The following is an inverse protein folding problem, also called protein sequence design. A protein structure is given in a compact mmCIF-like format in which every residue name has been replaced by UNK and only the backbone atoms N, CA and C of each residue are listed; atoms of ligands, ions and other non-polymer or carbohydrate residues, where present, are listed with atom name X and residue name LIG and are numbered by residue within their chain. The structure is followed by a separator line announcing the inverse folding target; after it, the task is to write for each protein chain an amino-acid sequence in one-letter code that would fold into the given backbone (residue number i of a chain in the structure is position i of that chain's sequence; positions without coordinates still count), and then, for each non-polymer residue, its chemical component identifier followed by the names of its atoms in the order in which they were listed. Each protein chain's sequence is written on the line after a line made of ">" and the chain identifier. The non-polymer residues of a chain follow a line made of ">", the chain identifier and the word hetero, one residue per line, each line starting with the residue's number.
data_IF_490608694165
#
_entry.id   IF_490608694165
#
_cell.length_a   1.000
_cell.length_b   1.000
_cell.length_c   1.000
_cell.angle_alpha   90.00
_cell.angle_beta   90.00
_cell.angle_gamma   90.00
#
_symmetry.space_group_name_H-M   'P 1'
#
loop_
_entity.id
_entity.type
_entity.pdbx_description
1 polymer ?
#
# COMPACT_ATOMS: atom_id res chain seq x y z
N UNK A 1 6.61 -29.19 13.68
CA UNK A 1 5.25 -28.41 13.65
C UNK A 1 5.42 -27.68 14.77
N UNK A 2 5.73 -25.74 14.39
CA UNK A 2 5.79 -24.76 14.71
C UNK A 2 4.77 -24.15 14.89
N UNK A 3 3.64 -23.72 15.42
CA UNK A 3 2.91 -23.09 15.43
C UNK A 3 2.88 -21.40 15.65
N UNK A 4 3.20 -20.98 14.09
CA UNK A 4 3.17 -20.00 13.96
C UNK A 4 2.06 -18.76 14.49
N UNK A 5 2.09 -18.24 15.35
CA UNK A 5 0.97 -17.36 16.19
C UNK A 5 0.90 -15.55 15.14
N UNK A 6 0.13 -15.66 14.14
CA UNK A 6 -0.04 -14.29 13.41
C UNK A 6 -0.22 -13.53 14.31
N UNK A 7 0.26 -12.39 14.47
CA UNK A 7 -0.27 -11.48 15.48
C UNK A 7 -1.41 -10.72 14.31
N UNK A 8 -2.25 -10.78 14.50
CA UNK A 8 -3.30 -9.26 13.54
C UNK A 8 -3.51 -8.40 14.28
N UNK A 9 -2.94 -6.98 13.58
CA UNK A 9 -2.95 -5.76 13.96
C UNK A 9 -4.33 -5.34 13.54
N UNK A 10 -5.31 -5.60 14.34
CA UNK A 10 -6.55 -4.65 14.04
C UNK A 10 -5.66 -3.08 14.94
N UNK A 11 -5.78 -1.86 13.93
CA UNK A 11 -5.21 -0.85 14.74
C UNK A 11 -6.56 0.03 15.07
N UNK A 12 -6.65 -0.40 16.34
CA UNK A 12 -7.45 0.35 17.18
C UNK A 12 -6.82 1.74 17.57
N UNK A 13 -7.23 3.02 16.67
CA UNK A 13 -6.90 4.00 17.37
C UNK A 13 -7.44 4.27 18.57
N UNK A 14 -6.53 4.83 19.39
CA UNK A 14 -6.85 5.56 20.55
C UNK A 14 -6.73 6.65 20.83
N UNK A 15 -7.02 7.99 20.63
CA UNK A 15 -7.00 9.13 20.67
C UNK A 15 -6.43 9.14 22.37
N UNK A 16 -4.79 9.34 22.48
CA UNK A 16 -4.63 10.23 23.26
C UNK A 16 -4.04 11.72 22.95
N UNK A 17 -5.22 12.79 23.22
CA UNK A 17 -4.93 14.42 23.20
C UNK A 17 -4.03 14.69 24.38
N UNK A 18 -2.90 14.70 23.92
CA UNK A 18 -1.60 15.77 25.14
C UNK A 18 -0.85 16.68 24.33
N UNK A 19 -1.40 17.55 24.37
CA UNK A 19 -0.91 19.09 24.08
C UNK A 19 -0.01 19.64 25.07
N UNK A 20 1.34 19.49 24.17
CA UNK A 20 2.65 19.85 25.11
C UNK A 20 2.93 21.02 23.85
N UNK A 21 2.55 22.37 24.08
CA UNK A 21 3.47 23.30 23.69
C UNK A 21 4.92 23.38 24.07
N UNK A 22 6.04 23.34 22.79
CA UNK A 22 7.46 23.65 23.21
C UNK A 22 8.09 23.40 21.90
N UNK A 23 8.63 24.83 21.77
CA UNK A 23 9.29 25.18 20.65
C UNK A 23 10.43 24.62 21.02
N UNK A 24 11.15 23.69 20.88
CA UNK A 24 12.83 23.52 20.89
C UNK A 24 13.36 24.47 19.81
N UNK A 25 14.61 24.77 19.74
CA UNK A 25 15.04 25.33 18.53
C UNK A 25 16.17 23.89 18.26
N UNK A 26 15.79 23.88 17.30
CA UNK A 26 16.43 22.57 16.49
C UNK A 26 17.65 22.62 15.70
N UNK A 27 18.24 23.93 16.06
CA UNK A 27 19.47 23.74 15.25
C UNK A 27 20.46 22.55 15.38
N UNK A 28 20.91 22.00 14.95
CA UNK A 28 21.78 20.73 15.58
C UNK A 28 21.55 19.33 15.00
N UNK A 29 20.73 19.27 15.14
CA UNK A 29 20.65 17.58 15.16
C UNK A 29 20.68 17.04 13.54
N UNK A 30 21.73 16.25 13.88
CA UNK A 30 21.67 15.35 13.05
C UNK A 30 20.60 14.78 12.49
N UNK A 31 19.89 14.22 11.51
CA UNK A 31 18.61 13.83 11.42
C UNK A 31 18.66 12.05 11.60
N UNK A 32 19.60 12.06 10.28
CA UNK A 32 20.41 10.45 10.33
C UNK A 32 21.06 9.66 11.59
N UNK A 33 21.60 10.45 12.69
CA UNK A 33 22.11 9.71 13.57
C UNK A 33 20.91 9.69 14.39
N UNK A 34 19.73 10.31 14.43
CA UNK A 34 18.56 10.36 15.60
C UNK A 34 17.60 9.19 14.92
N UNK A 35 17.82 9.00 13.65
CA UNK A 35 17.13 7.75 13.15
C UNK A 35 18.05 6.42 13.40
N UNK A 36 19.39 6.71 13.30
CA UNK A 36 20.09 5.26 13.81
C UNK A 36 20.04 5.04 15.24
N UNK A 37 19.77 6.31 16.13
CA UNK A 37 19.71 5.54 17.51
C UNK A 37 18.56 5.23 17.81
N UNK A 38 17.40 5.26 17.31
CA UNK A 38 16.15 4.48 16.71
C UNK A 38 15.87 3.55 16.83
N UNK A 39 16.62 3.12 15.46
CA UNK A 39 16.92 2.14 15.02
C UNK A 39 17.41 1.06 16.13
N UNK A 40 18.58 1.11 16.42
CA UNK A 40 19.48 0.59 17.50
C UNK A 40 18.70 0.49 18.60
N UNK A 41 17.83 1.47 18.70
CA UNK A 41 17.08 0.58 19.96
C UNK A 41 15.51 -0.68 19.78
N UNK A 42 15.55 -0.21 18.47
CA UNK A 42 14.50 -0.59 18.37
C UNK A 42 14.69 -2.16 17.27
N UNK A 43 16.01 -2.45 17.28
CA UNK A 43 16.44 -3.17 16.35
C UNK A 43 16.02 -3.67 15.16
N UNK A 44 15.95 -2.32 14.33
CA UNK A 44 15.40 -1.81 13.02
C UNK A 44 16.84 -2.28 12.13
N UNK A 45 16.92 -3.36 11.28
CA UNK A 45 18.04 -3.15 9.95
C UNK A 45 18.16 -2.82 9.41
N UNK A 46 17.48 -1.96 8.85
CA UNK A 46 17.20 -1.16 7.85
C UNK A 46 16.21 0.35 7.64
N UNK A 47 16.34 1.69 7.02
CA UNK A 47 15.10 2.19 6.83
C UNK A 47 15.94 3.34 5.66
N UNK A 48 14.77 3.14 4.96
CA UNK A 48 15.15 4.47 3.81
C UNK A 48 14.07 5.79 4.16
N UNK A 49 14.72 6.55 3.58
CA UNK A 49 13.30 7.89 3.55
C UNK A 49 14.18 8.83 2.78
N UNK A 50 12.86 9.55 1.93
CA UNK A 50 12.78 10.51 1.23
C UNK A 50 11.94 11.35 1.57
N UNK A 51 12.37 12.78 0.68
CA UNK A 51 11.78 13.78 0.96
C UNK A 51 11.61 14.50 -0.74
N UNK A 52 10.51 15.11 -0.65
CA UNK A 52 10.15 15.77 -2.11
C UNK A 52 10.03 17.03 -1.77
N UNK A 53 10.56 18.09 -2.51
CA UNK A 53 9.99 19.62 -2.88
C UNK A 53 9.66 19.65 -4.17
N UNK A 54 8.53 20.63 -4.57
CA UNK A 54 9.04 21.50 -5.85
C UNK A 54 9.34 20.66 -7.12
N UNK A 55 8.68 18.92 -7.26
CA UNK A 55 9.15 17.78 -8.14
C UNK A 55 10.23 17.29 -7.97
N UNK A 56 11.38 17.97 -6.95
CA UNK A 56 12.56 17.25 -6.96
C UNK A 56 13.41 17.01 -5.54
N UNK A 57 13.61 15.91 -5.40
CA UNK A 57 14.59 15.36 -4.12
C UNK A 57 15.78 16.15 -3.16
N UNK A 58 14.50 16.54 -1.90
CA UNK A 58 15.39 17.32 -1.45
C UNK A 58 16.31 16.75 -0.31
N UNK A 59 16.21 15.94 0.02
CA UNK A 59 16.77 14.99 1.10
C UNK A 59 16.38 13.31 1.16
N UNK A 60 17.42 12.66 1.03
CA UNK A 60 17.03 11.21 0.82
C UNK A 60 18.16 10.58 1.74
N UNK A 61 17.71 9.41 2.68
CA UNK A 61 18.86 8.82 3.29
C UNK A 61 18.45 7.38 3.31
N UNK A 62 19.25 6.40 3.11
CA UNK A 62 19.71 5.47 3.27
C UNK A 62 20.20 4.50 4.65
N UNK A 63 19.68 3.95 5.39
CA UNK A 63 20.60 3.64 6.90
C UNK A 63 20.65 2.14 7.20
N UNK A 64 21.93 1.30 7.79
CA UNK A 64 21.12 0.24 8.31
C UNK A 64 22.02 -0.59 7.15
N UNK A 65 21.23 -1.73 7.45
CA UNK A 65 21.37 -3.58 6.43
C UNK A 65 20.40 -3.71 5.47
N UNK A 66 20.13 -3.96 4.13
CA UNK A 66 19.46 -4.51 3.56
C UNK A 66 19.57 -6.24 4.19
N UNK A 67 20.66 -6.22 4.17
CA UNK A 67 20.80 -8.31 4.82
C UNK A 67 22.19 -8.09 6.07
N UNK A 68 21.12 -7.98 7.00
CA UNK A 68 22.39 -8.52 8.13
C UNK A 68 23.25 -9.52 7.87
N UNK A 69 22.79 -10.60 7.48
CA UNK A 69 23.18 -11.39 7.30
C UNK A 69 24.58 -11.67 6.46
N UNK A 70 24.65 -11.15 5.81
CA UNK A 70 26.05 -10.48 4.66
C UNK A 70 26.32 -9.46 5.23
N UNK A 71 25.71 -8.77 5.97
CA UNK A 71 26.51 -7.21 6.41
C UNK A 71 26.48 -5.80 4.67
N UNK A 72 25.35 -6.66 3.89
CA UNK A 72 24.51 -5.58 2.73
C UNK A 72 24.10 -4.39 3.47
N UNK A 73 24.50 -3.31 2.69
CA UNK A 73 24.34 -1.92 3.39
C UNK A 73 22.94 -1.82 2.58
N UNK A 74 21.83 -0.78 3.17
CA UNK A 74 20.82 -0.19 2.10
C UNK A 74 21.01 0.99 1.90
N UNK A 75 20.75 1.21 0.55
CA UNK A 75 21.30 2.21 -0.04
C UNK A 75 20.11 2.81 -0.80
N UNK A 76 20.13 3.86 -1.76
CA UNK A 76 18.13 4.12 -2.94
C UNK A 76 18.42 3.59 -3.63
N UNK A 77 18.85 2.09 -4.40
CA UNK A 77 18.36 1.29 -4.92
C UNK A 77 17.72 -0.12 -4.41
N UNK A 78 18.11 -0.13 -2.84
CA UNK A 78 17.56 -1.54 -2.15
C UNK A 78 15.81 -1.20 -2.80
N UNK A 79 15.37 -2.50 -2.46
CA UNK A 79 14.07 -3.30 -3.24
C UNK A 79 13.55 -3.19 -1.51
N UNK A 80 12.32 -2.64 -1.36
CA UNK A 80 11.52 -2.97 -0.12
C UNK A 80 10.34 -3.23 -1.13
N UNK A 81 9.34 -4.36 -0.52
CA UNK A 81 7.71 -4.51 -0.62
C UNK A 81 6.67 -3.53 -0.06
N UNK A 82 6.57 -2.46 -0.53
CA UNK A 82 6.09 -1.24 -0.33
C UNK A 82 4.51 -1.68 0.58
N UNK A 83 4.00 -2.82 0.74
CA UNK A 83 2.97 -2.90 0.88
C UNK A 83 1.53 -2.76 0.75
N UNK A 84 1.01 -2.18 1.77
CA UNK A 84 -0.65 -1.56 1.18
C UNK A 84 -0.48 -0.19 0.58
N UNK A 85 0.64 0.70 0.77
CA UNK A 85 0.92 1.82 -0.54
C UNK A 85 0.16 1.37 -1.93
N UNK A 86 0.84 -0.09 -2.67
CA UNK A 86 0.35 -0.80 -3.26
C UNK A 86 -0.96 -0.28 -4.18
N UNK A 87 -1.89 0.24 -3.02
CA UNK A 87 -3.32 0.31 -3.16
C UNK A 87 -3.11 1.75 -4.03
N UNK A 88 -2.51 2.97 -3.46
CA UNK A 88 -2.67 3.79 -4.59
C UNK A 88 -2.42 3.18 -5.92
N UNK A 89 -1.34 2.55 -6.04
CA UNK A 89 -1.15 2.36 -7.67
C UNK A 89 -2.82 1.81 -8.28
N UNK A 90 -3.03 0.94 -7.65
CA UNK A 90 -4.56 0.13 -7.85
C UNK A 90 -5.24 1.41 -8.17
N UNK A 91 -5.50 2.38 -7.15
CA UNK A 91 -6.28 3.56 -7.43
C UNK A 91 -6.33 4.00 -8.78
N UNK A 92 -4.93 4.11 -8.94
CA UNK A 92 -4.42 5.11 -10.05
C UNK A 92 -4.71 4.20 -11.53
N UNK A 93 -4.58 3.03 -11.05
CA UNK A 93 -5.30 2.17 -12.13
C UNK A 93 -6.72 2.08 -12.82
N UNK A 94 -7.31 2.48 -11.61
CA UNK A 94 -8.50 2.73 -11.80
C UNK A 94 -9.29 3.23 -12.76
N UNK A 95 -8.32 4.56 -12.24
CA UNK A 95 -8.78 5.95 -12.45
C UNK A 95 -8.70 6.02 -13.73
N UNK A 96 -7.47 5.97 -14.13
CA UNK A 96 -7.09 5.50 -15.89
C UNK A 96 -8.28 4.64 -16.73
N UNK A 97 -8.87 3.46 -15.76
CA UNK A 97 -9.79 3.22 -16.78
C UNK A 97 -11.48 3.98 -16.95
N UNK A 98 -10.99 4.72 -15.25
CA UNK A 98 -12.54 5.69 -15.72
C UNK A 98 -12.44 7.11 -16.50
N UNK A 99 -10.72 7.59 -16.26
CA UNK A 99 -10.68 8.67 -17.73
C UNK A 99 -11.12 8.30 -19.03
N UNK A 100 -10.57 6.90 -18.94
CA UNK A 100 -10.94 6.19 -20.68
C UNK A 100 -12.44 6.19 -20.69
N UNK A 101 -13.84 6.45 -19.90
CA UNK A 101 -14.51 5.88 -19.69
C UNK A 101 -15.46 4.65 -19.76
N UNK A 102 -14.35 3.75 -19.90
CA UNK A 102 -14.17 1.94 -19.51
C UNK A 102 -15.03 1.37 -17.99
N UNK A 103 -14.99 2.06 -17.17
CA UNK A 103 -15.73 2.01 -16.29
C UNK A 103 -16.31 3.13 -15.38
N UNK A 104 -17.52 2.74 -15.22
CA UNK A 104 -18.78 3.62 -14.13
C UNK A 104 -18.46 3.51 -12.46
N UNK A 105 -17.64 3.99 -11.49
CA UNK A 105 -17.54 4.14 -10.49
C UNK A 105 -18.49 3.68 -10.11
N UNK A 106 -20.08 4.64 -9.97
CA UNK A 106 -21.44 3.87 -9.27
C UNK A 106 -21.97 2.84 -10.28
N UNK A 107 -21.79 2.31 -11.03
CA UNK A 107 -22.36 1.17 -11.83
C UNK A 107 -22.23 -0.34 -10.73
N UNK A 108 -23.21 -1.18 -10.97
CA UNK A 108 -23.18 -2.51 -10.73
C UNK A 108 -22.02 -3.35 -11.09
N UNK A 109 -20.85 -3.72 -10.20
CA UNK A 109 -19.67 -4.15 -10.68
C UNK A 109 -19.67 -5.72 -11.52
N UNK A 110 -21.21 -5.82 -11.87
CA UNK A 110 -21.55 -7.27 -12.20
C UNK A 110 -21.72 -7.03 -13.80
N UNK A 111 -21.36 -5.80 -13.96
CA UNK A 111 -21.66 -5.16 -15.38
C UNK A 111 -19.83 -5.49 -16.11
N UNK A 112 -18.89 -5.78 -14.87
CA UNK A 112 -17.34 -5.49 -15.71
C UNK A 112 -16.32 -7.04 -15.33
N UNK A 113 -17.60 -8.07 -14.64
CA UNK A 113 -17.34 -9.80 -14.30
C UNK A 113 -18.05 -10.67 -14.95
N UNK A 114 -17.30 -11.81 -15.21
CA UNK A 114 -18.16 -12.80 -15.70
C UNK A 114 -18.83 -13.60 -14.94
N UNK A 115 -18.78 -13.22 -13.91
CA UNK A 115 -19.97 -13.94 -12.93
C UNK A 115 -20.51 -13.06 -12.13
N UNK A 116 -21.55 -13.48 -11.36
CA UNK A 116 -22.33 -12.38 -10.38
C UNK A 116 -21.63 -12.31 -9.21
N UNK A 117 -21.24 -11.09 -8.38
CA UNK A 117 -21.48 -10.78 -6.82
C UNK A 117 -21.89 -10.27 -6.05
N UNK A 118 -22.94 -10.93 -5.31
CA UNK A 118 -23.90 -10.30 -4.12
C UNK A 118 -23.54 -10.42 -3.08
N UNK A 119 -23.52 -9.57 -1.75
CA UNK A 119 -23.65 -10.12 -0.78
C UNK A 119 -24.95 -10.85 -0.10
N UNK A 120 -25.03 -12.50 -0.33
CA UNK A 120 -25.96 -13.18 0.22
C UNK A 120 -26.72 -12.45 0.92
N UNK A 121 -26.42 -11.90 1.88
CA UNK A 121 -27.79 -11.23 2.90
C UNK A 121 -28.28 -9.91 3.06
N UNK A 122 -27.86 -9.77 1.41
CA UNK A 122 -28.43 -8.32 1.35
C UNK A 122 -28.53 -8.43 -0.84
N UNK A 123 -29.37 -9.31 -1.63
CA UNK A 123 -29.12 -10.17 -2.75
C UNK A 123 -29.26 -8.90 -3.94
N UNK A 124 -30.39 -8.24 -3.30
CA UNK A 124 -30.88 -6.85 -4.49
C UNK A 124 -30.30 -5.60 -4.00
N UNK A 125 -29.20 -5.77 -3.52
CA UNK A 125 -28.26 -4.43 -3.58
C UNK A 125 -26.94 -5.06 -3.78
N UNK A 126 -26.67 -3.71 -5.27
CA UNK A 126 -25.48 -3.58 -6.39
C UNK A 126 -24.62 -3.28 -5.31
N UNK A 127 -23.04 -3.79 -6.14
CA UNK A 127 -21.93 -3.12 -5.49
C UNK A 127 -20.92 -2.89 -5.83
N UNK A 128 -20.76 -1.56 -6.23
CA UNK A 128 -19.90 -1.04 -6.94
C UNK A 128 -18.23 -1.08 -7.13
N UNK A 129 -17.57 -0.17 -7.94
CA UNK A 129 -16.55 -0.04 -7.32
C UNK A 129 -15.64 0.99 -6.88
N UNK A 130 -17.21 2.25 -7.02
CA UNK A 130 -16.99 2.98 -5.43
C UNK A 130 -16.74 2.68 -3.94
N UNK A 131 -17.56 1.72 -3.99
CA UNK A 131 -17.59 1.12 -2.88
C UNK A 131 -16.45 0.02 -2.55
N UNK A 132 -16.02 -0.53 -3.37
CA UNK A 132 -14.67 -1.46 -3.58
C UNK A 132 -13.40 -0.56 -2.94
N UNK A 133 -13.39 0.85 -3.67
CA UNK A 133 -12.33 1.88 -3.74
C UNK A 133 -12.36 2.46 -2.14
N UNK A 134 -14.18 2.56 -1.73
CA UNK A 134 -14.13 3.21 -0.20
C UNK A 134 -13.83 1.78 0.42
N UNK A 135 -13.80 0.90 1.03
CA UNK A 135 -14.08 -0.11 1.62
C UNK A 135 -15.41 -0.33 2.23
N UNK A 136 -16.19 -0.14 1.58
CA UNK A 136 -18.28 0.07 1.79
C UNK A 136 -19.20 -1.04 1.09
N UNK A 137 -18.24 -1.84 0.47
CA UNK A 137 -18.83 -2.87 -0.07
C UNK A 137 -19.04 -4.51 0.73
N UNK A 138 -18.80 -4.23 2.05
CA UNK A 138 -19.11 -5.04 3.29
C UNK A 138 -18.29 -6.61 2.91
N UNK A 139 -17.50 -6.41 1.71
CA UNK A 139 -16.25 -7.85 1.91
C UNK A 139 -15.40 -7.67 3.14
N UNK A 140 -15.12 -9.09 4.08
CA UNK A 140 -14.23 -9.18 4.89
C UNK A 140 -13.14 -9.74 4.70
N UNK A 141 -12.28 -8.86 5.32
CA UNK A 141 -10.86 -9.74 5.45
C UNK A 141 -10.90 -11.06 6.22
N UNK A 142 -10.55 -12.09 5.71
CA UNK A 142 -10.01 -13.37 6.68
C UNK A 142 -9.58 -12.86 7.79
N UNK A 143 -10.56 -13.28 8.84
CA UNK A 143 -9.79 -13.76 10.29
C UNK A 143 -9.00 -14.67 10.14
N UNK A 144 -7.78 -15.10 10.55
CA UNK A 144 -6.99 -16.09 11.40
C UNK A 144 -7.97 -17.51 11.72
N UNK A 145 -8.92 -16.68 12.58
CA UNK A 145 -9.90 -18.07 13.64
C UNK A 145 -11.05 -18.44 11.92
N UNK A 146 -10.74 -18.05 10.86
CA UNK A 146 -11.62 -19.10 9.84
C UNK A 146 -11.08 -19.87 9.28
N UNK A 147 -9.91 -20.56 9.85
CA UNK A 147 -9.60 -21.85 9.50
C UNK A 147 -8.80 -21.83 7.65
N UNK A 148 -8.82 -20.83 7.28
CA UNK A 148 -8.37 -20.70 5.91
C UNK A 148 -6.75 -20.96 5.42
N UNK A 149 -6.36 -21.83 5.87
CA UNK A 149 -4.82 -22.27 6.18
C UNK A 149 -4.01 -21.68 4.89
N UNK A 150 -4.48 -21.57 3.92
CA UNK A 150 -4.04 -21.42 2.48
C UNK A 150 -4.26 -19.83 2.45
N UNK A 151 -4.83 -18.69 3.03
CA UNK A 151 -5.30 -18.01 2.73
C UNK A 151 -3.73 -16.56 2.44
N UNK A 152 -3.20 -17.00 3.91
CA UNK A 152 -1.88 -16.42 3.92
C UNK A 152 -0.50 -17.01 3.19
N UNK A 153 -0.91 -17.92 2.15
CA UNK A 153 0.08 -18.77 1.93
C UNK A 153 1.38 -17.27 0.96
N UNK A 154 2.79 -17.66 1.78
CA UNK A 154 3.69 -16.69 0.79
C UNK A 154 4.09 -17.34 -0.36
N UNK A 155 4.29 -16.57 -1.26
CA UNK A 155 5.26 -17.52 -2.52
C UNK A 155 6.65 -17.09 -2.55
N UNK A 156 7.88 -17.61 -3.07
CA UNK A 156 8.62 -17.09 -2.91
C UNK A 156 9.48 -17.12 -4.62
N UNK A 157 10.85 -16.51 -4.77
CA UNK A 157 11.08 -16.43 -5.99
C UNK A 157 10.90 -17.14 -7.12
N UNK A 158 10.62 -18.48 -7.12
CA UNK A 158 11.04 -19.59 -7.70
C UNK A 158 9.50 -19.90 -8.28
N UNK A 159 8.50 -19.07 -7.32
CA UNK A 159 6.67 -19.44 -7.30
C UNK A 159 5.68 -18.78 -8.00
N UNK A 160 5.12 -18.75 -8.70
CA UNK A 160 4.11 -17.81 -8.49
C UNK A 160 2.57 -18.07 -8.48
N UNK A 161 2.03 -16.63 -7.36
CA UNK A 161 0.90 -16.76 -6.99
C UNK A 161 0.00 -17.31 -7.86
N UNK A 162 -1.41 -17.86 -7.88
CA UNK A 162 -2.51 -17.93 -8.74
C UNK A 162 -3.04 -16.50 -8.89
N UNK A 163 -3.46 -16.66 -10.27
CA UNK A 163 -4.57 -15.52 -11.30
C UNK A 163 -5.12 -15.34 -10.00
N UNK A 164 -5.73 -14.03 -9.60
CA UNK A 164 -6.48 -13.11 -9.22
C UNK A 164 -8.21 -14.57 -9.37
N UNK A 165 -8.59 -14.30 -10.64
CA UNK A 165 -9.63 -15.18 -11.24
C UNK A 165 -10.12 -16.85 -10.75
N UNK A 166 -8.79 -17.09 -10.66
CA UNK A 166 -8.30 -18.94 -9.76
C UNK A 166 -8.80 -18.92 -8.79
N UNK A 167 -8.39 -17.69 -7.61
CA UNK A 167 -9.19 -18.21 -6.38
C UNK A 167 -10.11 -17.01 -5.72
N UNK A 168 -10.36 -15.90 -6.37
CA UNK A 168 -11.06 -15.24 -5.55
C UNK A 168 -12.37 -15.16 -5.44
N UNK A 169 -13.04 -16.10 -6.69
CA UNK A 169 -14.30 -16.56 -6.64
C UNK A 169 -15.02 -17.47 -5.91
N UNK A 170 -13.80 -18.38 -5.75
CA UNK A 170 -13.61 -19.28 -4.42
C UNK A 170 -13.71 -19.53 -3.67
N UNK A 171 -13.54 -18.07 -2.77
CA UNK A 171 -13.53 -17.17 -1.47
C UNK A 171 -14.54 -16.92 -1.28
N UNK A 172 -15.37 -15.72 -2.32
CA UNK A 172 -16.36 -14.77 -2.13
C UNK A 172 -17.73 -15.19 -2.48
N UNK A 173 -17.69 -16.08 -3.83
CA UNK A 173 -19.15 -17.14 -3.95
C UNK A 173 -19.39 -18.05 -3.00
N UNK A 174 -21.00 -18.05 -2.90
CA UNK A 174 -21.40 -18.84 -1.60
C UNK A 174 -21.46 -20.58 -2.10
N UNK A 175 -20.78 -20.86 -3.45
CA UNK A 175 -20.74 -22.28 -4.21
C UNK A 175 -19.30 -22.64 -4.57
N UNK A 176 -18.14 -21.35 -4.01
CA UNK A 176 -16.88 -21.44 -3.90
C UNK A 176 -16.39 -22.86 -2.26
N UNK A 177 -14.98 -23.46 -3.24
CA UNK A 177 -14.47 -24.35 -2.27
C UNK A 177 -13.69 -23.60 -1.00
N UNK A 178 -13.57 -22.34 -0.91
CA UNK A 178 -13.03 -21.74 0.10
C UNK A 178 -14.00 -20.54 0.57
N UNK A 179 -15.27 -21.16 0.45
CA UNK A 179 -16.29 -19.57 1.05
C UNK A 179 -16.67 -20.30 2.52
N UNK A 180 -16.92 -19.06 3.33
CA UNK A 180 -17.07 -19.15 4.37
C UNK A 180 -18.37 -17.85 4.83
N UNK A 181 -19.16 -17.76 5.52
CA UNK A 181 -20.57 -17.10 5.40
C UNK A 181 -19.76 -15.84 6.45
N UNK A 182 -18.34 -15.55 6.73
CA UNK A 182 -17.80 -14.53 7.69
C UNK A 182 -17.18 -13.63 6.55
N UNK A 183 -16.99 -14.36 4.83
CA UNK A 183 -16.53 -13.48 4.15
C UNK A 183 -17.95 -11.94 3.42
N UNK A 184 -19.11 -11.95 4.17
CA UNK A 184 -19.78 -11.19 3.69
C UNK A 184 -20.28 -10.87 5.65
N UNK A 185 -20.45 -9.49 5.33
CA UNK A 185 -20.91 -8.47 6.67
C UNK A 185 -22.39 -8.71 6.41
N UNK A 186 -23.13 -8.77 7.81
CA UNK A 186 -24.22 -8.47 7.79
C UNK A 186 -24.85 -7.30 7.74
N UNK A 187 -24.43 -6.53 7.17
CA UNK A 187 -24.61 -5.04 6.69
C UNK A 187 -25.00 -4.68 5.58
N UNK A 188 -26.21 -3.51 4.55
CA UNK A 188 -26.32 -3.40 3.01
C UNK A 188 -24.61 -2.47 2.80
N UNK A 189 -24.13 -3.27 1.58
CA UNK A 189 -23.08 -2.66 1.05
C UNK A 189 -23.17 -1.40 0.48
N UNK A 190 -22.46 -0.29 0.87
CA UNK A 190 -22.35 1.35 1.19
C UNK A 190 -22.21 1.81 2.34
N UNK A 191 -23.06 1.02 3.49
CA UNK A 191 -23.43 1.72 5.10
C UNK A 191 -21.85 1.52 5.98
N UNK A 192 -21.01 0.49 5.94
CA UNK A 192 -19.80 0.64 6.85
C UNK A 192 -19.41 0.59 6.30
N UNK A 193 -17.88 1.35 6.59
CA UNK A 193 -16.75 0.49 5.93
C UNK A 193 -16.07 -0.34 6.94
N UNK A 194 -15.09 -0.77 6.18
CA UNK A 194 -14.31 -2.34 6.77
C UNK A 194 -13.14 -2.31 5.49
N UNK A 195 -12.29 -1.98 6.39
CA UNK A 195 -10.56 -2.10 5.07
C UNK A 195 -10.90 -3.68 4.61
N UNK A 196 -11.09 -3.58 3.35
CA UNK A 196 -10.73 -5.38 3.02
C UNK A 196 -9.40 -5.50 1.88
N UNK A 197 -9.01 -6.02 1.87
CA UNK A 197 -8.05 -6.72 0.59
C UNK A 197 -8.52 -7.79 -0.11
N UNK A 198 -9.76 -8.07 0.46
CA UNK A 198 -10.54 -9.10 -0.77
C UNK A 198 -11.14 -7.99 -1.77
N UNK A 199 -11.83 -7.01 -1.09
CA UNK A 199 -12.56 -6.35 -1.70
C UNK A 199 -11.57 -5.43 -3.01
N UNK A 200 -10.13 -5.12 -2.49
CA UNK A 200 -9.48 -4.40 -3.55
C UNK A 200 -8.82 -5.42 -4.69
N UNK A 201 -8.38 -6.60 -3.83
CA UNK A 201 -8.25 -7.76 -4.68
C UNK A 201 -9.54 -7.96 -5.90
N UNK A 202 -10.82 -7.79 -5.61
CA UNK A 202 -11.45 -7.86 -6.70
C UNK A 202 -12.07 -6.81 -7.58
N UNK A 203 -11.34 -5.33 -7.17
CA UNK A 203 -11.04 -4.44 -7.90
C UNK A 203 -10.00 -4.50 -9.22
N UNK A 204 -9.18 -5.51 -8.31
CA UNK A 204 -7.84 -5.60 -9.70
C UNK A 204 -8.20 -6.65 -10.63
N UNK A 205 -9.38 -7.20 -10.12
CA UNK A 205 -10.02 -8.00 -11.43
C UNK A 205 -10.62 -7.67 -12.43
N UNK A 206 -11.60 -6.66 -11.91
CA UNK A 206 -12.33 -5.58 -12.29
C UNK A 206 -11.55 -5.30 -13.36
N UNK A 207 -10.31 -4.60 -13.12
CA UNK A 207 -9.76 -4.23 -14.59
C UNK A 207 -8.76 -5.85 -15.25
N UNK A 208 -8.54 -6.61 -15.03
CA UNK A 208 -7.85 -7.18 -15.39
C UNK A 208 -9.16 -7.60 -16.98
N UNK A 209 -10.29 -7.94 -15.88
CA UNK A 209 -11.83 -8.15 -17.39
C UNK A 209 -11.70 -6.77 -18.00
N UNK A 210 -11.78 -5.65 -17.77
CA UNK A 210 -12.08 -4.51 -18.73
C UNK A 210 -10.98 -3.97 -19.72
N UNK A 211 -9.56 -4.23 -19.25
CA UNK A 211 -8.17 -4.07 -19.84
C UNK A 211 -7.84 -5.25 -20.55
N UNK A 212 -8.34 -6.58 -20.31
CA UNK A 212 -7.43 -8.09 -21.11
C UNK A 212 -6.97 -8.39 -21.01
N UNK A 213 -5.89 -7.31 -19.85
CA UNK A 213 -4.57 -8.02 -19.28
C UNK A 213 -4.69 -8.10 -17.54
N UNK A 214 -3.08 -8.95 -17.51
CA UNK A 214 -2.74 -9.41 -15.78
C UNK A 214 -2.94 -7.82 -15.19
N UNK A 215 -3.45 -7.59 -14.36
CA UNK A 215 -3.04 -6.37 -13.68
C UNK A 215 -1.99 -5.92 -13.07
N UNK A 216 -0.38 -6.90 -13.20
CA UNK A 216 0.63 -6.76 -12.81
C UNK A 216 1.17 -5.82 -13.89
N UNK A 217 0.56 -6.93 -15.46
CA UNK A 217 1.27 -6.19 -16.69
C UNK A 217 0.44 -4.93 -16.98
N UNK A 218 -0.93 -4.54 -16.53
CA UNK A 218 -1.36 -3.22 -17.10
C UNK A 218 -0.50 -2.14 -15.94
N UNK A 219 -0.71 -2.70 -14.28
CA UNK A 219 0.00 -1.18 -14.16
C UNK A 219 1.23 -1.29 -14.51
N UNK A 220 2.31 -1.78 -15.14
CA UNK A 220 3.42 -1.95 -15.52
C UNK A 220 3.90 -0.98 -16.72
N UNK A 221 2.94 -1.43 -17.55
CA UNK A 221 2.18 -0.84 -18.81
C UNK A 221 2.00 0.63 -18.96
N UNK A 222 0.81 1.38 -17.62
CA UNK A 222 0.22 2.19 -17.50
C UNK A 222 0.91 3.20 -16.69
N UNK A 223 1.52 2.31 -15.66
CA UNK A 223 1.99 3.37 -14.84
C UNK A 223 3.76 3.20 -14.47
N UNK A 224 4.06 1.78 -13.92
CA UNK A 224 5.53 1.94 -13.88
C UNK A 224 6.42 2.52 -15.10
N UNK A 225 5.96 1.90 -16.41
CA UNK A 225 7.22 2.26 -17.61
C UNK A 225 6.92 3.67 -18.23
N UNK A 226 5.44 4.35 -17.86
CA UNK A 226 5.52 5.93 -18.09
C UNK A 226 6.33 6.67 -17.25
N UNK A 227 6.38 5.98 -16.22
CA UNK A 227 6.80 6.98 -14.69
C UNK A 227 8.92 6.75 -14.20
N UNK A 228 8.91 5.65 -16.01
CA UNK A 228 10.61 5.13 -15.15
C UNK A 228 10.96 4.79 -14.24
N UNK A 229 9.85 3.96 -13.32
CA UNK A 229 10.08 3.27 -12.81
C UNK A 229 10.86 1.69 -12.61
N UNK A 230 11.57 1.60 -13.37
CA UNK A 230 12.92 0.59 -14.02
C UNK A 230 13.27 -0.74 -12.84
N UNK A 231 13.11 -0.39 -11.95
CA UNK A 231 13.39 -1.81 -10.56
C UNK A 231 11.59 -1.83 -10.00
N UNK A 232 11.06 -1.33 -9.97
CA UNK A 232 9.82 -1.79 -9.61
C UNK A 232 9.17 -2.84 -10.28
N UNK A 233 8.63 -3.95 -9.76
CA UNK A 233 7.62 -5.25 -10.21
C UNK A 233 6.97 -5.50 -8.97
N UNK A 234 5.59 -6.18 -9.37
CA UNK A 234 4.98 -7.29 -8.80
C UNK A 234 5.42 -8.58 -8.81
N UNK A 235 6.01 -8.96 -9.90
CA UNK A 235 6.60 -10.40 -10.02
C UNK A 235 8.41 -10.33 -9.48
N UNK A 236 8.04 -11.14 -8.37
CA UNK A 236 9.27 -11.16 -7.96
C UNK A 236 10.29 -11.79 -8.68
N UNK A 237 10.18 -12.82 -9.92
CA UNK A 237 10.97 -13.42 -10.42
C UNK A 237 11.27 -12.31 -11.64
N UNK A 238 10.95 -11.22 -12.37
CA UNK A 238 11.20 -9.90 -12.43
C UNK A 238 12.63 -8.89 -11.73
N UNK A 239 12.45 -9.29 -10.44
CA UNK A 239 13.36 -8.72 -9.49
C UNK A 239 15.07 -8.98 -9.98
N UNK A 240 15.77 -8.07 -9.73
CA UNK A 240 16.95 -8.29 -9.06
C UNK A 240 17.67 -8.75 -7.90
N UNK A 241 17.64 -9.73 -7.46
CA UNK A 241 17.72 -10.48 -6.74
C UNK A 241 19.08 -9.56 -5.63
N UNK A 242 20.22 -8.93 -6.10
CA UNK A 242 21.37 -8.06 -5.82
C UNK A 242 20.53 -6.92 -5.30
N UNK A 243 19.62 -6.48 -5.69
CA UNK A 243 19.02 -4.89 -4.81
C UNK A 243 17.68 -5.49 -3.69
N UNK A 244 17.35 -6.71 -3.63
CA UNK A 244 15.96 -7.22 -2.42
C UNK A 244 17.04 -7.01 -1.00
N UNK A 245 15.96 -6.49 -0.05
CA UNK A 245 16.40 -6.58 1.17
C UNK A 245 15.82 -8.05 1.78
N UNK A 246 16.09 -8.10 2.35
CA UNK A 246 15.49 -9.43 3.94
C UNK A 246 15.04 -8.83 4.62
N UNK A 247 13.43 -9.32 4.65
CA UNK A 247 12.62 -9.08 5.51
C UNK A 247 13.21 -9.68 6.77
N UNK A 248 12.73 -9.24 7.73
CA UNK A 248 12.98 -9.61 9.52
C UNK A 248 11.29 -9.59 10.37
N UNK A 249 11.46 -10.54 11.15
CA UNK A 249 10.18 -10.88 11.85
C UNK A 249 10.32 -10.01 13.10
N UNK A 250 9.48 -9.86 13.80
CA UNK A 250 9.75 -9.28 14.99
C UNK A 250 10.53 -9.69 15.86
N UNK A 251 11.21 -10.87 16.00
CA UNK A 251 12.67 -11.38 16.71
C UNK A 251 13.87 -11.00 16.24
N UNK A 252 13.80 -10.21 14.71
CA UNK A 252 14.99 -10.22 14.13
C UNK A 252 15.39 -11.55 12.97
N UNK A 253 14.36 -12.62 13.01
CA UNK A 253 15.04 -13.70 12.34
C UNK A 253 14.60 -13.24 10.61
N UNK A 254 15.48 -13.70 9.95
CA UNK A 254 15.26 -13.16 8.03
C UNK A 254 14.66 -14.13 7.85
N UNK A 255 14.09 -14.09 6.62
CA UNK A 255 12.91 -14.56 6.06
C UNK A 255 13.30 -14.47 4.63
N UNK A 256 12.97 -15.02 3.63
CA UNK A 256 13.17 -15.06 2.01
C UNK A 256 11.79 -13.95 1.64
N UNK A 257 12.33 -13.26 0.49
CA UNK A 257 11.42 -12.79 -0.02
C UNK A 257 10.49 -12.95 -0.76
N UNK A 258 8.76 -12.10 -0.45
CA UNK A 258 7.82 -13.05 -0.67
C UNK A 258 6.44 -12.29 -1.53
N UNK A 259 5.90 -12.73 -2.05
CA UNK A 259 4.73 -12.48 -2.46
C UNK A 259 3.32 -13.19 -1.96
N UNK A 260 2.35 -12.74 -2.67
CA UNK A 260 0.81 -13.28 -2.23
C UNK A 260 0.06 -13.34 -3.17
N UNK A 261 -1.55 -14.20 -3.23
CA UNK A 261 -2.39 -14.51 -4.13
C UNK A 261 -2.91 -13.23 -4.37
N UNK A 262 -2.90 -12.20 -3.08
CA UNK A 262 -3.48 -10.46 -3.19
C UNK A 262 -2.75 -9.76 -3.38
N UNK A 263 -1.80 -9.67 -4.33
CA UNK A 263 -0.60 -9.37 -5.05
C UNK A 263 -1.02 -7.58 -5.01
N UNK A 264 -2.15 -7.59 -5.79
CA UNK A 264 -2.76 -6.25 -6.06
C UNK A 264 -2.23 -4.94 -5.14
N UNK A 265 -2.71 -6.02 -3.69
CA UNK A 265 -3.17 -4.55 -2.68
C UNK A 265 -2.18 -4.61 -1.13
N UNK A 266 -0.41 -5.33 -2.06
CA UNK A 266 0.17 -5.13 -0.99
C UNK A 266 1.78 -5.32 -1.81
N UNK A 267 1.89 -5.92 -2.51
CA UNK A 267 3.12 -6.43 -3.27
C UNK A 267 4.35 -6.16 -4.39
N UNK A 268 3.55 -4.83 -4.49
CA UNK A 268 4.56 -4.37 -5.53
C UNK A 268 5.91 -3.74 -4.46
N UNK A 269 7.31 -4.19 -5.26
CA UNK A 269 8.46 -3.84 -5.06
C UNK A 269 9.37 -2.71 -5.22
N UNK A 270 9.43 -1.72 -4.87
CA UNK A 270 10.05 -0.59 -5.01
C UNK A 270 11.72 0.05 -4.27
N UNK A 271 11.78 1.22 -4.77
CA UNK A 271 12.95 1.49 -4.18
C UNK A 271 12.83 2.97 -4.26
N UNK A 272 14.06 3.85 -3.16
CA UNK A 272 13.54 5.49 -3.32
C UNK A 272 13.90 6.22 -5.06
N UNK A 273 14.43 5.84 -5.24
CA UNK A 273 14.50 6.39 -7.15
C UNK A 273 12.91 6.40 -7.90
N UNK A 274 12.43 5.27 -7.63
CA UNK A 274 10.92 4.67 -8.34
C UNK A 274 10.25 5.15 -7.50
N UNK A 275 9.83 4.88 -6.56
CA UNK A 275 8.99 5.50 -5.86
C UNK A 275 9.04 6.86 -6.15
N UNK A 276 10.12 7.94 -5.97
CA UNK A 276 9.90 9.52 -6.32
C UNK A 276 9.64 9.53 -7.15
N UNK A 277 9.81 8.96 -8.47
CA UNK A 277 8.64 9.62 -9.67
C UNK A 277 7.05 9.05 -9.45
N UNK A 278 6.97 8.18 -8.76
CA UNK A 278 5.49 8.31 -8.60
C UNK A 278 4.85 8.62 -7.64
N UNK A 279 5.63 9.49 -6.24
CA UNK A 279 5.64 10.84 -6.00
C UNK A 279 5.12 12.06 -6.29
N UNK A 280 6.52 12.62 -7.24
CA UNK A 280 6.26 13.44 -8.30
C UNK A 280 5.16 13.74 -9.10
N UNK A 281 5.25 12.85 -9.66
CA UNK A 281 3.77 12.55 -10.48
C UNK A 281 2.53 13.16 -9.88
N UNK A 282 2.33 12.34 -8.47
CA UNK A 282 0.81 12.38 -7.79
C UNK A 282 0.95 14.21 -7.60
N UNK A 283 2.64 14.69 -6.96
CA UNK A 283 2.49 16.32 -6.95
C UNK A 283 2.13 17.18 -8.04
N UNK A 284 2.60 16.40 -9.08
CA UNK A 284 2.65 17.34 -10.24
C UNK A 284 1.31 17.41 -11.79
N UNK A 285 -0.07 16.93 -10.84
CA UNK A 285 -1.27 16.74 -11.49
C UNK A 285 -0.96 15.36 -12.70
N UNK A 286 -0.33 14.30 -12.11
CA UNK A 286 -0.24 12.76 -12.66
C UNK A 286 0.80 13.27 -13.97
N UNK A 287 2.16 13.83 -13.90
CA UNK A 287 2.87 14.18 -14.99
C UNK A 287 4.60 14.10 -14.39
N UNK A 288 5.31 13.11 -15.17
CA UNK A 288 6.62 12.83 -14.72
C UNK A 288 7.61 13.16 -16.07
N UNK A 289 8.22 13.74 -16.08
CA UNK A 289 8.90 13.88 -17.25
C UNK A 289 8.09 14.18 -18.83
N UNK A 290 7.38 15.02 -18.27
CA UNK A 290 6.27 14.91 -19.43
C UNK A 290 5.66 13.89 -19.93
N UNK A 291 5.97 12.95 -19.41
CA UNK A 291 4.42 11.58 -19.24
C UNK A 291 3.43 11.44 -18.28
N UNK A 292 2.33 11.93 -18.64
CA UNK A 292 1.23 11.81 -18.26
C UNK A 292 0.09 10.34 -17.77
N UNK A 293 0.06 9.99 -16.62
CA UNK A 293 -0.59 8.71 -16.21
C UNK A 293 -2.11 9.02 -15.81
N UNK A 294 -2.25 10.13 -14.89
CA UNK A 294 -4.03 10.70 -15.09
C UNK A 294 -3.75 11.95 -15.42
N UNK A 295 -5.03 12.74 -15.38
CA UNK A 295 -5.45 14.00 -15.82
C UNK A 295 -5.39 14.82 -14.32
N UNK A 296 -5.36 16.12 -13.99
CA UNK A 296 -5.88 16.46 -12.80
C UNK A 296 -7.46 15.83 -12.01
N UNK A 297 -8.43 16.49 -13.08
CA UNK A 297 -9.70 15.85 -12.69
C UNK A 297 -9.93 14.61 -12.15
N UNK A 298 -8.61 13.32 -12.50
CA UNK A 298 -9.20 12.09 -12.15
C UNK A 298 -8.51 12.31 -10.74
N UNK A 299 -7.18 12.98 -10.71
CA UNK A 299 -6.17 13.09 -9.28
C UNK A 299 -7.56 13.50 -8.40
N UNK A 300 -8.14 14.96 -8.78
CA UNK A 300 -9.25 15.83 -7.93
C UNK A 300 -10.09 14.39 -7.09
N UNK A 301 -10.89 13.48 -7.99
CA UNK A 301 -11.85 12.55 -7.61
C UNK A 301 -11.01 11.82 -7.09
N UNK A 302 -10.34 10.93 -7.26
CA UNK A 302 -9.52 10.16 -6.30
C UNK A 302 -9.24 10.72 -4.90
N UNK A 303 -8.52 11.63 -4.84
CA UNK A 303 -8.30 12.40 -3.97
C UNK A 303 -9.24 13.07 -2.48
N UNK A 304 -10.30 12.92 -3.14
CA UNK A 304 -11.78 13.49 -2.50
C UNK A 304 -12.25 12.73 -1.39
N UNK A 305 -12.02 13.65 0.17
CA UNK A 305 -12.91 12.96 1.06
C UNK A 305 -14.38 12.06 0.71
N UNK A 306 -14.29 10.90 0.94
CA UNK A 306 -15.45 10.22 1.18
C UNK A 306 -16.02 10.10 2.62
N UNK A 307 -15.04 9.65 3.26
CA UNK A 307 -16.09 9.24 4.88
C UNK A 307 -14.70 10.06 5.79
N UNK A 308 -15.18 11.62 6.21
CA UNK A 308 -14.35 12.30 7.24
C UNK A 308 -14.28 11.60 8.62
N UNK A 309 -14.78 10.86 9.14
CA UNK A 309 -14.45 9.78 10.33
C UNK A 309 -13.47 9.05 10.00
N UNK A 310 -13.00 8.05 9.03
CA UNK A 310 -11.93 7.65 8.63
C UNK A 310 -10.67 8.53 8.11
N UNK A 311 -11.55 9.23 7.01
CA UNK A 311 -10.23 10.00 6.64
C UNK A 311 -10.45 9.14 4.96
N UNK A 312 -11.20 8.38 4.72
CA UNK A 312 -10.80 7.97 3.26
C UNK A 312 -11.65 8.12 2.20
N UNK A 313 -10.21 7.90 0.90
CA UNK A 313 -10.98 8.77 0.16
C UNK A 313 -10.61 7.58 -1.12
N UNK A 314 -10.56 7.25 -2.35
CA UNK A 314 -10.69 6.28 -3.15
C UNK A 314 -9.22 5.64 -3.05
N UNK A 315 -8.97 4.84 -1.99
CA UNK A 315 -7.87 3.76 -1.38
C UNK A 315 -7.00 5.04 -0.79
N UNK A 316 -6.82 6.11 -1.13
CA UNK A 316 -6.45 7.29 -0.28
C UNK A 316 -6.98 7.55 1.31
N UNK A 317 -6.20 7.63 1.76
CA UNK A 317 -6.29 8.31 3.22
C UNK A 317 -5.94 9.56 3.91
N UNK A 318 -6.86 10.67 4.14
CA UNK A 318 -6.22 11.86 4.75
C UNK A 318 -5.81 11.88 6.43
N UNK A 319 -4.55 12.06 6.22
CA UNK A 319 -4.44 11.76 7.82
C UNK A 319 -4.32 13.21 9.15
N UNK A 320 -4.24 13.18 10.39
CA UNK A 320 -3.96 14.77 10.67
C UNK A 320 -2.14 15.37 9.98
N UNK A 321 -2.80 16.64 10.22
CA UNK A 321 -1.74 17.71 9.77
C UNK A 321 -1.70 17.81 8.28
N UNK A 322 -3.17 18.12 7.51
CA UNK A 322 -3.22 18.22 6.16
C UNK A 322 -2.44 17.80 4.81
N UNK A 323 -2.14 16.09 5.19
CA UNK A 323 -2.03 14.94 4.20
C UNK A 323 -1.92 14.14 4.17
N UNK A 324 -2.06 13.61 2.99
CA UNK A 324 -2.89 12.63 2.08
C UNK A 324 -1.99 11.32 1.80
N UNK A 325 -2.35 10.29 1.86
CA UNK A 325 -1.35 8.92 1.49
C UNK A 325 -2.28 7.73 2.07
N UNK A 326 -0.74 6.72 1.98
CA UNK A 326 -1.09 5.10 2.74
C UNK A 326 -0.16 4.77 4.03
N UNK A 327 -0.35 3.48 4.46
CA UNK A 327 0.45 3.52 5.48
C UNK A 327 0.35 1.86 4.73
N UNK A 328 2.11 0.91 4.47
CA UNK A 328 2.21 -0.25 4.28
C UNK A 328 2.60 -1.04 5.81
N UNK A 329 1.74 -2.09 6.08
CA UNK A 329 2.41 -2.81 7.29
C UNK A 329 2.01 -4.47 6.76
N UNK A 330 3.13 -5.62 7.04
CA UNK A 330 2.97 -6.94 6.81
C UNK A 330 4.26 -7.75 7.21
N UNK A 331 4.20 -8.63 7.18
CA UNK A 331 5.41 -9.37 7.79
C UNK A 331 6.62 -9.10 7.25
N UNK A 332 7.45 -8.63 7.97
CA UNK A 332 8.70 -8.10 7.57
C UNK A 332 9.18 -6.48 7.02
N UNK A 333 7.77 -6.15 6.65
CA UNK A 333 7.85 -4.74 6.47
C UNK A 333 6.98 -3.81 7.09
N UNK A 334 7.43 -2.14 6.93
CA UNK A 334 6.94 -1.42 7.72
C UNK A 334 6.94 -0.25 6.58
N UNK A 335 6.16 0.45 5.87
CA UNK A 335 6.19 1.29 4.70
C UNK A 335 5.04 3.01 5.24
N UNK A 336 5.26 3.90 4.88
CA UNK A 336 4.94 4.95 4.78
C UNK A 336 4.73 5.95 3.53
N UNK A 337 3.44 6.75 3.49
CA UNK A 337 4.10 7.65 1.99
C UNK A 337 2.39 8.50 2.35
N UNK A 338 3.30 9.88 2.52
CA UNK A 338 2.31 10.95 2.66
C UNK A 338 2.77 12.48 1.23
N UNK A 339 1.54 12.81 1.02
CA UNK A 339 1.66 14.09 0.21
C UNK A 339 0.82 15.24 0.83
N UNK A 340 1.60 16.56 0.65
CA UNK A 340 0.93 17.88 1.38
C UNK A 340 0.93 18.49 -0.26
N UNK A 341 -0.18 18.39 -0.74
CA UNK A 341 -0.43 19.61 -1.90
C UNK A 341 -0.48 20.76 -2.18
N UNK A 342 -0.60 21.29 -1.24
CA UNK A 342 -0.61 22.51 -1.32
C UNK A 342 0.78 23.35 -0.79
N UNK A 343 1.44 22.32 0.11
CA UNK A 343 2.79 22.52 -0.15
C UNK A 343 4.24 21.92 -1.34
N UNK A 344 3.15 21.42 -1.98
CA UNK A 344 3.93 20.43 -3.38
C UNK A 344 5.30 20.20 -2.60
N UNK A 345 4.84 19.21 -1.69
CA UNK A 345 6.02 18.28 -0.92
C UNK A 345 5.24 16.84 -0.65
N UNK A 346 5.85 15.99 -0.49
CA UNK A 346 6.33 14.88 -0.20
C UNK A 346 7.18 13.87 0.21
N UNK A 347 6.68 12.87 1.19
CA UNK A 347 7.94 12.18 1.85
C UNK A 347 7.49 10.63 1.85
N UNK A 348 8.21 9.63 2.16
CA UNK A 348 8.23 8.17 2.34
C UNK A 348 9.30 7.83 2.97
N UNK A 349 9.01 6.37 3.79
CA UNK A 349 9.67 6.02 4.63
C UNK A 349 9.22 4.55 4.33
N UNK A 350 10.38 3.60 4.14
CA UNK A 350 10.34 2.31 3.95
C UNK A 350 11.33 1.33 4.94
N UNK A 351 11.50 0.01 5.62
CA UNK A 351 11.75 -0.06 6.76
C UNK A 351 11.28 -2.18 6.25
N UNK A 352 12.48 -2.85 6.64
CA UNK A 352 12.77 -4.49 6.33
C UNK A 352 12.36 -4.89 7.79
N UNK A 353 11.46 -4.60 8.68
CA UNK A 353 10.99 -4.77 9.86
C UNK A 353 9.71 -4.22 10.08
N UNK A 354 8.63 -4.72 10.28
CA UNK A 354 7.77 -4.31 11.48
C UNK A 354 7.80 -3.83 12.41
N UNK A 355 7.35 -2.37 12.68
CA UNK A 355 7.76 -1.70 13.55
C UNK A 355 6.82 -0.30 13.43
N UNK A 356 6.62 0.36 14.92
CA UNK A 356 5.49 1.34 14.82
C UNK A 356 6.71 2.99 14.72
N UNK A 357 7.97 2.90 14.56
CA UNK A 357 8.33 3.90 14.39
C UNK A 357 8.42 4.79 13.37
N UNK A 358 7.62 4.25 12.29
CA UNK A 358 7.81 4.61 10.44
C UNK A 358 6.67 5.35 10.31
N UNK A 359 5.61 4.90 11.36
CA UNK A 359 3.92 5.81 11.36
C UNK A 359 3.84 6.95 11.69
N UNK A 360 3.05 7.81 11.45
CA UNK A 360 2.43 9.14 12.21
C UNK A 360 2.64 8.75 13.84
N UNK A 361 3.37 9.94 14.28
CA UNK A 361 3.57 9.56 15.55
C UNK A 361 4.65 9.10 16.40
N UNK A 362 5.54 8.08 15.86
CA UNK A 362 6.43 7.01 15.88
C UNK A 362 8.02 8.02 15.50
N UNK A 363 8.32 7.93 16.31
CA UNK A 363 10.01 8.56 16.43
C UNK A 363 10.72 8.89 15.05
N UNK A 364 10.77 7.93 14.32
CA UNK A 364 11.62 8.26 12.85
C UNK A 364 10.31 8.49 12.10
N UNK A 365 9.20 8.47 11.79
CA UNK A 365 8.36 9.08 11.28
C UNK A 365 8.49 10.58 11.47
N UNK A 366 8.65 11.17 12.73
CA UNK A 366 8.83 12.82 13.56
C UNK A 366 10.00 13.38 13.25
N UNK A 367 11.05 12.48 13.23
CA UNK A 367 12.46 12.79 12.77
C UNK A 367 12.36 13.09 11.07
N UNK A 368 11.86 12.15 10.31
CA UNK A 368 11.91 12.87 8.93
C UNK A 368 10.83 13.89 8.75
N UNK A 369 9.55 13.51 9.28
CA UNK A 369 8.69 14.92 9.39
C UNK A 369 9.64 16.32 9.73
N UNK A 370 10.39 16.46 10.51
CA UNK A 370 10.77 17.42 11.02
C UNK A 370 12.11 18.42 10.06
N UNK A 371 12.87 16.88 9.64
CA UNK A 371 13.65 17.23 8.68
C UNK A 371 12.86 17.72 7.18
N UNK A 372 11.85 17.36 6.43
CA UNK A 372 11.02 18.24 5.91
C UNK A 372 10.77 19.26 6.12
N UNK A 373 9.78 20.15 7.45
CA UNK A 373 10.10 21.13 7.72
C UNK A 373 11.25 22.46 7.49
N UNK A 374 12.20 21.85 7.25
CA UNK A 374 13.42 22.52 6.99
C UNK A 374 13.28 23.24 5.39
N UNK A 375 12.80 22.79 4.58
CA UNK A 375 12.75 22.78 2.65
C UNK A 375 11.03 23.38 3.13
#
# INVERSE_FOLDING_TARGET
>A
MKNFTAILFLGLFFILLNSCEGSEDTTGIDTESEILKEMNSKKIPSVVACIIKNNEIVWESALGYADVSSSKLANRESLYTIMSISKLFLATTVMQLWERGLINLEADINEYLPFEVRNPNFPDKMITSHMLLTHTSGLAWPEDRDGISDFHHFYYSNEEPPLIIDWLPEYILPNGSQYKTTVWKDYPPGEQELYSNIGTSLLALIVEHISGMDYRDFCTENILEPLEMNNSRFRLNNLDDQLLTTPYDANNQPFDYYTARHYPVGFLSSNIEDFSHFMVAMLNEGTYNGRRILNSESIDKMLELQNPSSGTALLWVHYLGDCIGHAGGGTGFSTWAEWHFEGEKGLFIFSNKVNQSVYQGGRIYELVRNEANKY
#
